data_IF_391616788812
#
_entry.id   IF_391616788812
#
_cell.length_a   1.000
_cell.length_b   1.000
_cell.length_c   1.000
_cell.angle_alpha   90.00
_cell.angle_beta   90.00
_cell.angle_gamma   90.00
#
_symmetry.space_group_name_H-M   'P 1'
#
loop_
_entity.id
_entity.type
_entity.pdbx_description
1 polymer ?
#
# COMPACT_ATOMS: atom_id res chain seq x y z
N UNK A 1 18.87 -26.15 3.53
CA UNK A 1 17.51 -26.04 3.04
C UNK A 1 17.37 -24.78 2.17
N UNK A 2 17.48 -24.60 1.10
CA UNK A 2 16.87 -23.08 0.16
C UNK A 2 15.98 -22.24 0.73
N UNK A 3 16.57 -21.19 1.36
CA UNK A 3 16.15 -20.33 2.36
C UNK A 3 14.83 -19.51 1.18
N UNK A 4 15.00 -20.14 0.22
CA UNK A 4 13.96 -18.71 -0.58
C UNK A 4 13.93 -19.91 -1.86
N UNK A 5 12.60 -20.41 -1.84
CA UNK A 5 12.50 -21.44 -3.16
C UNK A 5 11.86 -20.83 -4.41
N UNK A 6 11.34 -19.29 -4.22
CA UNK A 6 11.37 -18.23 -5.57
C UNK A 6 11.57 -17.13 -5.43
N UNK A 7 12.03 -16.76 -6.63
CA UNK A 7 12.56 -15.08 -6.34
C UNK A 7 12.10 -14.47 -6.76
N UNK A 8 10.56 -14.29 -7.77
CA UNK A 8 9.89 -13.67 -7.85
C UNK A 8 9.35 -13.00 -6.51
N UNK A 9 8.52 -14.03 -5.96
CA UNK A 9 7.73 -13.21 -4.57
C UNK A 9 8.82 -13.03 -4.11
N UNK A 10 9.99 -13.20 -3.53
CA UNK A 10 10.80 -12.17 -3.00
C UNK A 10 11.18 -11.28 -3.63
N UNK A 11 11.37 -10.96 -5.07
CA UNK A 11 11.64 -9.76 -5.63
C UNK A 11 10.40 -8.71 -5.47
N UNK A 12 8.99 -9.32 -5.48
CA UNK A 12 7.76 -8.77 -5.26
C UNK A 12 7.61 -8.26 -4.00
N UNK A 13 7.54 -8.99 -2.67
CA UNK A 13 8.00 -8.70 -1.64
C UNK A 13 8.56 -7.05 -1.12
N UNK A 14 10.18 -7.14 -1.97
CA UNK A 14 10.79 -6.17 -1.92
C UNK A 14 10.33 -5.20 -2.61
N UNK A 15 9.29 -5.00 -3.50
CA UNK A 15 9.37 -4.02 -4.67
C UNK A 15 8.17 -3.02 -3.91
N UNK A 16 7.33 -3.98 -2.70
CA UNK A 16 6.01 -3.03 -2.17
C UNK A 16 6.63 -1.89 -1.17
N UNK A 17 5.49 -0.66 -1.23
CA UNK A 17 5.97 0.73 -0.63
C UNK A 17 4.80 0.54 0.64
N UNK A 18 4.93 1.80 1.62
CA UNK A 18 3.76 1.62 2.44
C UNK A 18 3.66 3.18 2.69
N UNK A 19 2.62 3.60 1.79
CA UNK A 19 1.33 4.82 1.58
C UNK A 19 1.07 5.02 3.13
N UNK A 20 1.08 4.29 4.31
CA UNK A 20 0.94 4.02 5.28
C UNK A 20 1.60 5.30 6.20
N UNK A 21 2.77 5.20 5.26
CA UNK A 21 3.91 5.73 6.30
C UNK A 21 4.00 7.48 5.35
N UNK A 22 3.91 6.52 3.91
CA UNK A 22 4.38 7.82 3.03
C UNK A 22 3.40 9.52 2.93
N UNK A 23 2.34 9.08 3.10
CA UNK A 23 1.44 10.09 3.20
C UNK A 23 1.25 10.77 4.40
N UNK A 24 1.53 10.77 5.66
CA UNK A 24 1.73 10.86 6.77
C UNK A 24 2.84 11.93 6.56
N UNK A 25 3.82 11.21 5.78
CA UNK A 25 5.20 11.85 6.25
C UNK A 25 5.64 13.26 5.24
N UNK A 26 4.45 13.32 4.22
CA UNK A 26 4.16 14.28 3.20
C UNK A 26 3.33 15.16 3.56
N UNK A 27 2.17 14.69 4.95
CA UNK A 27 1.04 15.97 4.86
C UNK A 27 1.95 16.61 6.05
N UNK A 28 2.91 15.72 7.07
CA UNK A 28 3.28 16.37 7.99
C UNK A 28 4.01 17.49 7.73
N UNK A 29 4.87 17.21 6.26
CA UNK A 29 5.82 18.09 5.52
C UNK A 29 4.98 19.32 4.47
N UNK A 30 3.84 19.63 4.69
CA UNK A 30 2.94 19.99 4.27
C UNK A 30 3.36 20.29 2.24
N UNK A 31 3.76 18.64 2.44
CA UNK A 31 3.91 18.63 0.35
C UNK A 31 3.05 17.85 -0.53
N UNK A 32 1.89 17.82 0.18
CA UNK A 32 0.73 16.77 -0.17
C UNK A 32 0.35 17.21 -1.00
N UNK A 33 0.25 18.50 -1.07
CA UNK A 33 -0.55 19.29 -2.48
C UNK A 33 -0.07 19.58 -3.49
N UNK A 34 1.78 19.49 -3.58
CA UNK A 34 2.60 19.76 -4.33
C UNK A 34 3.09 19.20 -5.43
N UNK A 35 3.28 19.36 -6.75
CA UNK A 35 3.58 19.24 -7.77
C UNK A 35 4.29 17.80 -7.75
N UNK A 36 5.36 17.86 -6.18
CA UNK A 36 6.52 17.11 -5.86
C UNK A 36 5.78 15.81 -5.67
N UNK A 37 5.08 16.05 -4.23
CA UNK A 37 4.12 15.55 -3.33
C UNK A 37 3.35 14.46 -4.17
N UNK A 38 2.56 14.65 -4.86
CA UNK A 38 1.36 14.21 -5.66
C UNK A 38 2.03 12.96 -6.94
N UNK A 39 3.45 13.19 -7.44
CA UNK A 39 4.05 12.59 -8.02
C UNK A 39 4.81 11.48 -7.02
N UNK A 40 5.31 11.79 -5.54
CA UNK A 40 5.49 10.74 -4.66
C UNK A 40 4.18 9.67 -4.79
N UNK A 41 3.31 10.37 -4.23
CA UNK A 41 1.97 9.69 -3.87
C UNK A 41 1.07 9.00 -4.98
N UNK A 42 1.51 8.95 -6.03
CA UNK A 42 0.86 8.79 -7.37
C UNK A 42 1.99 7.41 -7.84
N UNK A 43 3.28 7.41 -7.70
CA UNK A 43 3.78 6.44 -7.71
C UNK A 43 4.05 5.18 -7.01
N UNK A 44 3.37 5.66 -5.26
CA UNK A 44 3.55 4.93 -4.50
C UNK A 44 2.22 3.99 -4.77
N UNK A 45 1.13 4.87 -4.87
CA UNK A 45 0.15 3.91 -5.43
C UNK A 45 0.07 2.98 -6.31
N UNK A 46 0.52 3.82 -7.59
CA UNK A 46 0.78 2.77 -8.61
C UNK A 46 1.87 1.42 -8.20
N UNK A 47 3.07 1.85 -7.11
CA UNK A 47 3.84 0.67 -7.14
C UNK A 47 2.84 -0.47 -6.13
N UNK A 48 2.62 0.47 -5.46
CA UNK A 48 1.52 -1.06 -4.45
C UNK A 48 0.18 -1.79 -5.15
N UNK A 49 -0.38 -0.59 -5.95
CA UNK A 49 -1.11 -1.70 -6.76
C UNK A 49 -0.68 -2.55 -7.24
N UNK A 50 0.23 -2.52 -8.40
CA UNK A 50 0.83 -3.72 -9.61
C UNK A 50 1.77 -4.38 -8.79
N UNK A 51 2.62 -4.21 -7.66
CA UNK A 51 2.89 -5.14 -6.79
C UNK A 51 1.79 -6.09 -5.75
N UNK A 52 0.73 -5.53 -5.55
CA UNK A 52 -0.21 -6.30 -4.79
C UNK A 52 -0.75 -7.21 -6.32
N UNK A 53 -1.10 -7.28 -7.06
CA UNK A 53 -2.01 -7.71 -8.45
C UNK A 53 -0.67 -8.40 -8.70
N UNK A 54 0.44 -8.53 -8.53
CA UNK A 54 1.07 -9.55 -9.05
C UNK A 54 1.67 -10.41 -8.19
N UNK A 55 1.22 -10.08 -6.65
CA UNK A 55 1.73 -10.93 -5.66
C UNK A 55 0.34 -12.26 -5.84
N UNK A 56 -1.08 -11.81 -6.03
CA UNK A 56 -2.06 -11.99 -5.43
C UNK A 56 -1.95 -13.05 -7.10
N UNK A 57 -1.81 -12.78 -8.10
CA UNK A 57 -1.81 -13.33 -9.04
C UNK A 57 -0.18 -14.49 -9.14
N UNK A 58 0.46 -14.36 -8.61
CA UNK A 58 1.69 -15.58 -8.42
C UNK A 58 1.25 -15.80 -7.51
N UNK A 59 0.85 -16.19 -6.13
CA UNK A 59 0.29 -16.32 -5.16
C UNK A 59 -0.57 -17.60 -5.47
N UNK A 60 -1.94 -17.04 -6.24
CA UNK A 60 -2.74 -18.77 -6.76
C UNK A 60 -2.43 -19.35 -7.90
N UNK A 61 -1.11 -18.59 -8.64
CA UNK A 61 -0.44 -19.45 -9.97
C UNK A 61 0.50 -21.26 -9.28
N UNK A 62 1.33 -20.48 -7.94
CA UNK A 62 2.04 -21.25 -7.47
C UNK A 62 0.94 -22.17 -5.95
N UNK A 63 -0.17 -22.48 -5.51
CA UNK A 63 -0.74 -23.16 -5.51
C UNK A 63 -1.87 -24.46 -6.79
N UNK A 64 -2.16 -23.72 -7.43
CA UNK A 64 -2.83 -24.87 -8.42
C UNK A 64 -2.78 -24.15 -10.19
N UNK A 65 -1.91 -23.73 -10.86
CA UNK A 65 -1.62 -23.02 -11.83
C UNK A 65 -2.93 -22.11 -12.08
N UNK A 66 -2.93 -22.21 -13.71
CA UNK A 66 -4.09 -21.58 -14.35
C UNK A 66 -5.58 -21.55 -14.40
N UNK A 67 -6.27 -21.47 -12.74
CA UNK A 67 -7.44 -21.98 -12.68
C UNK A 67 -8.40 -20.50 -12.86
N UNK A 68 -9.80 -21.04 -12.36
CA UNK A 68 -11.02 -19.95 -12.74
C UNK A 68 -10.60 -18.99 -11.93
N UNK A 69 -9.69 -18.79 -10.99
CA UNK A 69 -9.39 -17.96 -9.64
C UNK A 69 -8.81 -16.56 -10.02
N UNK A 70 -7.67 -16.86 -11.22
CA UNK A 70 -6.74 -16.09 -11.49
C UNK A 70 -7.71 -14.96 -12.54
N UNK A 71 -8.86 -15.44 -13.37
CA UNK A 71 -9.35 -15.33 -14.21
C UNK A 71 -10.66 -14.09 -13.20
N UNK A 72 -10.81 -14.71 -12.29
CA UNK A 72 -11.98 -13.87 -11.48
C UNK A 72 -11.53 -12.67 -11.00
N UNK A 73 -9.62 -12.99 -10.57
CA UNK A 73 -9.28 -11.62 -10.22
C UNK A 73 -8.82 -10.75 -11.08
N UNK A 74 -9.23 -11.18 -12.35
CA UNK A 74 -8.90 -10.02 -13.75
C UNK A 74 -10.24 -9.86 -13.54
N UNK A 75 -11.32 -10.42 -13.44
CA UNK A 75 -12.60 -10.12 -13.51
C UNK A 75 -13.60 -8.79 -12.38
N UNK A 76 -12.64 -9.03 -11.09
CA UNK A 76 -12.93 -8.25 -10.51
C UNK A 76 -12.44 -7.03 -10.87
N UNK A 77 -11.59 -6.91 -11.55
CA UNK A 77 -10.26 -5.68 -12.25
C UNK A 77 -11.35 -5.03 -12.93
N UNK A 78 -11.46 -6.11 -13.76
CA UNK A 78 -12.44 -5.70 -14.80
C UNK A 78 -13.61 -5.08 -14.91
N UNK A 79 -14.75 -5.51 -13.79
CA UNK A 79 -15.17 -4.95 -12.80
C UNK A 79 -15.46 -3.58 -12.29
N UNK A 80 -13.98 -3.56 -11.32
CA UNK A 80 -13.44 -1.75 -10.90
C UNK A 80 -13.47 -0.73 -12.12
N UNK A 81 -12.63 -1.26 -13.47
CA UNK A 81 -12.42 -0.76 -14.32
C UNK A 81 -13.99 0.04 -15.00
N UNK A 82 -14.75 -1.30 -15.21
CA UNK A 82 -16.01 -0.58 -15.81
C UNK A 82 -16.89 -0.10 -14.33
N UNK A 83 -17.11 -0.07 -13.14
CA UNK A 83 -17.25 0.58 -12.36
C UNK A 83 -16.63 2.13 -12.07
N UNK A 84 -15.71 2.26 -12.48
CA UNK A 84 -14.37 3.61 -12.89
C UNK A 84 -15.20 4.37 -13.83
N UNK A 85 -15.60 3.79 -14.73
CA UNK A 85 -16.02 4.44 -16.28
C UNK A 85 -17.30 4.59 -16.23
N UNK A 86 -18.40 3.51 -15.41
CA UNK A 86 -19.61 3.98 -15.55
C UNK A 86 -20.11 5.48 -14.23
N UNK A 87 -18.59 5.09 -13.06
CA UNK A 87 -18.84 6.76 -12.16
C UNK A 87 -18.67 7.71 -12.87
N UNK A 88 -17.72 7.95 -14.10
CA UNK A 88 -17.59 8.76 -14.56
C UNK A 88 -18.72 9.53 -15.75
N UNK A 89 -19.15 8.14 -16.11
CA UNK A 89 -20.54 8.64 -17.20
C UNK A 89 -21.92 8.93 -16.22
N UNK A 90 -22.23 8.12 -15.41
CA UNK A 90 -23.13 8.71 -14.30
C UNK A 90 -23.03 9.89 -13.46
N UNK A 91 -21.80 10.27 -13.13
CA UNK A 91 -21.54 11.94 -12.96
C UNK A 91 -21.62 12.48 -13.93
N UNK A 92 -21.67 12.73 -15.92
CA UNK A 92 -22.07 12.75 -16.41
C UNK A 92 -23.88 12.81 -16.50
N UNK A 93 -24.62 11.95 -16.30
CA UNK A 93 -26.47 12.31 -16.33
C UNK A 93 -26.80 12.34 -15.43
N UNK A 94 -27.42 13.99 -15.63
CA UNK A 94 -28.58 14.57 -14.77
C UNK A 94 -29.56 13.88 -14.24
N UNK A 95 -29.94 12.36 -14.48
CA UNK A 95 -30.53 11.87 -13.50
C UNK A 95 -30.00 10.88 -12.36
N UNK A 96 -28.66 10.51 -12.48
CA UNK A 96 -27.63 9.92 -11.22
C UNK A 96 -27.38 11.13 -10.36
N UNK A 97 -26.88 12.26 -11.31
CA UNK A 97 -26.60 12.98 -10.24
C UNK A 97 -27.48 13.49 -9.48
N UNK A 98 -29.00 13.52 -9.96
CA UNK A 98 -30.42 14.07 -8.84
C UNK A 98 -30.16 12.75 -7.77
N UNK A 99 -30.25 11.62 -8.13
CA UNK A 99 -30.18 10.06 -7.09
C UNK A 99 -28.94 10.61 -6.20
N UNK A 100 -28.05 10.99 -6.67
CA UNK A 100 -26.43 11.10 -5.77
C UNK A 100 -26.83 12.63 -4.82
N UNK A 101 -26.95 13.66 -5.15
CA UNK A 101 -27.96 14.68 -4.98
C UNK A 101 -28.68 14.71 -3.85
N UNK A 102 -29.79 13.79 -3.63
CA UNK A 102 -30.73 12.97 -2.89
C UNK A 102 -30.24 12.47 -1.90
N UNK A 103 -29.05 11.49 -2.10
CA UNK A 103 -28.26 11.16 -1.53
C UNK A 103 -27.42 11.67 -0.47
N UNK A 104 -26.54 12.75 -1.33
CA UNK A 104 -26.14 13.79 -0.57
C UNK A 104 -26.66 14.84 0.54
N UNK A 105 -27.61 14.71 0.26
CA UNK A 105 -28.50 15.60 1.63
C UNK A 105 -28.97 14.40 3.04
N UNK A 106 -27.77 13.02 2.35
CA UNK A 106 -27.70 12.26 4.02
C UNK A 106 -26.36 13.10 4.67
N UNK A 107 -27.14 12.49 6.04
CA UNK A 107 -25.64 12.87 7.32
C UNK A 107 -24.50 12.44 6.67
N UNK A 108 -23.43 13.18 7.50
CA UNK A 108 -22.06 12.74 7.14
C UNK A 108 -22.04 11.14 7.51
N UNK A 109 -22.87 10.67 8.66
CA UNK A 109 -22.58 9.28 9.59
C UNK A 109 -23.13 8.24 8.26
N UNK A 110 -24.34 8.43 7.55
CA UNK A 110 -24.91 7.53 6.78
C UNK A 110 -23.86 7.49 5.45
N UNK A 111 -23.47 8.45 4.86
CA UNK A 111 -21.96 8.22 4.29
C UNK A 111 -21.09 7.10 4.40
N UNK A 112 -20.34 7.80 5.74
CA UNK A 112 -19.68 7.23 6.30
C UNK A 112 -19.82 5.53 7.10
N UNK A 113 -21.45 4.97 7.33
CA UNK A 113 -21.90 3.81 7.25
C UNK A 113 -21.41 3.33 5.60
N UNK A 114 -22.38 3.88 4.89
CA UNK A 114 -22.23 3.19 3.15
C UNK A 114 -20.90 2.78 3.00
N UNK A 115 -19.52 3.75 3.27
CA UNK A 115 -18.34 3.60 3.24
C UNK A 115 -17.75 2.42 3.88
N UNK A 116 -17.89 1.97 4.79
CA UNK A 116 -17.73 0.76 5.61
C UNK A 116 -18.54 -0.14 4.96
N UNK A 117 -19.74 -0.19 4.85
CA UNK A 117 -20.31 -1.41 4.13
C UNK A 117 -19.60 -1.45 2.72
N UNK A 118 -19.59 -0.78 1.60
CA UNK A 118 -18.70 -1.11 0.39
C UNK A 118 -17.43 -1.57 1.16
N UNK A 119 -16.19 -1.22 2.12
CA UNK A 119 -15.32 -1.85 2.53
C UNK A 119 -14.90 -2.99 2.64
N UNK A 120 -16.13 -3.44 3.83
CA UNK A 120 -16.33 -4.72 3.76
C UNK A 120 -17.04 -5.97 2.77
N UNK A 121 -18.14 -4.98 1.98
CA UNK A 121 -18.42 -5.96 0.49
C UNK A 121 -17.09 -6.36 0.01
N UNK A 122 -16.41 -5.76 -0.46
CA UNK A 122 -15.27 -5.59 -1.33
C UNK A 122 -14.40 -7.04 -1.05
N UNK A 123 -13.76 -6.44 0.67
CA UNK A 123 -12.86 -7.62 1.40
C UNK A 123 -13.24 -9.12 1.59
N UNK A 124 -14.96 -9.27 1.52
CA UNK A 124 -15.76 -10.26 1.66
C UNK A 124 -15.54 -10.83 0.15
N UNK A 125 -15.91 -10.54 -0.58
CA UNK A 125 -15.75 -10.62 -2.06
C UNK A 125 -14.16 -10.81 -3.03
N UNK A 126 -13.03 -10.13 -2.48
CA UNK A 126 -12.15 -10.95 -2.38
C UNK A 126 -11.71 -11.97 -1.97
N UNK A 127 -12.28 -12.50 -0.77
CA UNK A 127 -12.09 -13.70 0.05
C UNK A 127 -12.73 -14.64 -0.95
N UNK A 128 -14.00 -14.32 -0.81
CA UNK A 128 -14.85 -15.31 -1.98
C UNK A 128 -14.13 -16.08 -3.40
N UNK A 129 -13.40 -14.69 -3.86
CA UNK A 129 -12.90 -15.14 -5.10
C UNK A 129 -11.34 -15.88 -4.75
N UNK A 130 -11.00 -15.97 -3.64
CA UNK A 130 -9.62 -16.56 -2.98
C UNK A 130 -8.48 -15.27 -3.62
N UNK A 131 -8.91 -14.10 -3.44
CA UNK A 131 -8.15 -13.03 -3.88
C UNK A 131 -7.48 -12.62 -2.91
N UNK A 132 -6.28 -11.92 -2.71
CA UNK A 132 -6.10 -10.68 -1.43
C UNK A 132 -6.97 -10.14 -1.21
N UNK A 133 -7.82 -10.26 0.39
CA UNK A 133 -8.36 -8.85 0.83
C UNK A 133 -8.13 -7.68 0.90
N UNK A 134 -6.73 -7.47 0.91
CA UNK A 134 -5.79 -6.40 0.61
C UNK A 134 -6.32 -5.28 -0.43
N UNK A 135 -6.20 -6.07 -1.44
CA UNK A 135 -6.72 -6.03 -2.45
C UNK A 135 -7.96 -5.53 -2.87
N UNK A 136 -9.12 -6.67 -2.72
CA UNK A 136 -10.48 -5.86 -2.04
C UNK A 136 -10.06 -4.59 -1.19
N UNK A 137 -10.09 -4.25 -0.65
CA UNK A 137 -9.85 -3.13 0.63
C UNK A 137 -9.54 -1.74 0.06
N UNK A 138 -8.54 -1.81 -1.21
CA UNK A 138 -7.63 -1.20 -2.07
C UNK A 138 -8.94 -0.30 -3.03
N UNK A 139 -9.46 -1.18 -3.20
CA UNK A 139 -10.64 -1.38 -4.67
C UNK A 139 -11.83 -0.73 -4.07
N UNK A 140 -12.23 -1.07 -2.97
CA UNK A 140 -13.11 -0.42 -2.28
C UNK A 140 -12.97 1.23 -1.95
N UNK A 141 -11.61 1.46 -1.44
CA UNK A 141 -11.67 2.76 -1.19
C UNK A 141 -11.55 3.46 -2.47
N UNK A 142 -10.98 2.65 -3.73
CA UNK A 142 -10.88 3.65 -4.89
C UNK A 142 -12.45 3.89 -5.12
N UNK A 143 -13.45 2.74 -5.40
CA UNK A 143 -14.82 3.31 -5.48
C UNK A 143 -15.45 4.54 -4.44
N UNK A 144 -14.94 4.13 -2.89
CA UNK A 144 -15.38 5.57 -2.41
C UNK A 144 -15.08 6.54 -2.82
N UNK A 145 -13.94 6.83 -3.05
CA UNK A 145 -13.14 7.97 -3.29
C UNK A 145 -14.03 8.57 -5.17
N UNK A 146 -14.67 8.04 -5.23
CA UNK A 146 -14.86 8.24 -6.75
C UNK A 146 -17.05 8.45 -6.09
N UNK A 147 -17.65 7.88 -5.25
CA UNK A 147 -18.74 8.45 -4.58
C UNK A 147 -19.16 9.13 -3.72
N UNK A 148 -17.91 9.51 -3.45
CA UNK A 148 -17.67 10.55 -2.12
C UNK A 148 -17.32 12.00 -3.02
N UNK A 149 -17.63 12.09 -3.53
CA UNK A 149 -17.37 14.05 -4.83
C UNK A 149 -17.75 15.17 -3.89
N UNK A 150 -17.27 14.28 -2.76
CA UNK A 150 -17.96 16.30 -2.11
C UNK A 150 -17.14 17.07 -1.72
N UNK A 151 -17.20 18.44 -1.87
CA UNK A 151 -16.27 19.66 -1.82
C UNK A 151 -15.45 19.26 -0.25
N UNK A 152 -16.12 19.16 0.98
CA UNK A 152 -15.56 18.95 2.46
C UNK A 152 -14.85 17.94 2.63
N UNK A 153 -14.83 16.72 1.59
CA UNK A 153 -13.99 15.50 1.51
C UNK A 153 -14.09 14.92 3.49
N UNK A 154 -15.61 14.94 3.90
CA UNK A 154 -15.83 14.49 5.06
C UNK A 154 -15.48 13.48 5.57
N UNK A 155 -16.06 12.80 4.50
CA UNK A 155 -16.05 11.14 4.64
C UNK A 155 -14.42 10.48 4.71
N UNK A 156 -13.70 11.40 3.78
CA UNK A 156 -12.38 10.74 3.48
C UNK A 156 -11.58 11.02 4.67
N UNK A 157 -12.03 12.27 5.75
CA UNK A 157 -11.29 12.56 6.73
C UNK A 157 -11.96 11.93 8.29
N UNK A 158 -13.06 11.20 8.19
CA UNK A 158 -13.69 10.17 9.16
C UNK A 158 -12.85 9.10 8.70
N UNK A 159 -12.77 8.81 7.41
CA UNK A 159 -11.98 7.01 7.62
C UNK A 159 -10.74 7.49 7.38
N UNK A 160 -9.91 8.80 7.34
CA UNK A 160 -8.50 8.72 7.43
C UNK A 160 -8.33 8.67 9.01
N UNK A 161 -9.72 9.42 9.94
CA UNK A 161 -9.39 9.60 11.78
C UNK A 161 -8.92 8.02 11.80
N UNK A 162 -10.01 7.45 11.64
CA UNK A 162 -10.74 5.85 12.11
C UNK A 162 -9.29 4.63 11.99
N UNK A 163 -8.60 5.13 10.52
CA UNK A 163 -7.36 4.74 10.05
C UNK A 163 -6.10 4.58 10.65
N UNK A 164 -6.10 5.90 10.91
CA UNK A 164 -4.84 6.48 11.59
C UNK A 164 -5.03 6.16 13.23
N UNK A 165 -6.18 6.61 14.01
CA UNK A 165 -6.55 6.36 15.52
C UNK A 165 -6.29 4.90 15.36
N UNK A 166 -7.30 4.03 14.68
CA UNK A 166 -7.32 2.40 15.44
C UNK A 166 -6.64 1.53 14.80
N UNK A 167 -6.53 1.13 13.51
CA UNK A 167 -6.09 0.54 12.60
C UNK A 167 -4.52 -0.11 12.28
N UNK A 168 -4.43 1.49 11.99
CA UNK A 168 -2.85 1.58 11.93
C UNK A 168 -2.16 1.20 13.14
N UNK A 169 -2.25 1.49 14.75
CA UNK A 169 -1.51 1.40 15.85
C UNK A 169 -1.63 0.00 15.66
N UNK A 170 -2.73 -0.60 15.82
CA UNK A 170 -3.30 -1.84 16.17
C UNK A 170 -2.50 -3.37 14.98
N UNK A 171 -2.12 -2.57 14.10
CA UNK A 171 -1.30 -3.24 13.11
C UNK A 171 0.03 -3.45 13.14
N UNK A 172 0.67 -2.25 14.21
CA UNK A 172 1.82 -1.96 14.38
C UNK A 172 2.52 -3.10 15.33
N UNK A 173 1.35 -2.84 16.40
CA UNK A 173 1.11 -3.62 17.60
C UNK A 173 1.36 -5.32 16.78
N UNK A 174 0.41 -5.97 16.09
CA UNK A 174 0.30 -7.34 15.54
C UNK A 174 2.04 -7.67 14.83
N UNK A 175 2.20 -6.90 13.97
CA UNK A 175 3.40 -6.98 13.46
C UNK A 175 4.72 -6.81 14.70
N UNK A 176 4.72 -6.25 15.64
CA UNK A 176 5.96 -6.27 16.44
C UNK A 176 5.72 -7.55 17.52
N UNK A 177 4.51 -8.27 18.16
CA UNK A 177 4.07 -9.59 18.39
C UNK A 177 4.67 -10.66 17.36
N UNK A 178 4.34 -10.46 16.15
CA UNK A 178 4.64 -11.61 15.07
C UNK A 178 6.06 -11.42 14.28
N UNK A 179 6.47 -10.55 15.03
CA UNK A 179 8.62 -10.81 15.06
C UNK A 179 9.29 -11.20 15.57
N UNK A 180 9.55 -12.76 15.71
CA UNK A 180 10.21 -13.48 16.29
C UNK A 180 11.71 -13.41 16.14
N UNK A 181 11.99 -13.01 17.09
CA UNK A 181 13.64 -12.45 16.93
C UNK A 181 14.00 -13.67 17.55
N UNK A 182 13.86 -14.75 17.94
CA UNK A 182 14.75 -15.85 18.35
C UNK A 182 14.86 -16.58 17.41
N UNK A 183 13.62 -16.71 16.69
CA UNK A 183 14.25 -17.84 15.42
C UNK A 183 15.41 -16.80 14.22
N UNK A 184 15.17 -15.46 14.38
CA UNK A 184 16.02 -14.91 13.33
C UNK A 184 17.41 -14.99 13.83
N UNK A 185 17.96 -14.98 15.13
CA UNK A 185 18.98 -15.10 15.94
C UNK A 185 19.43 -16.50 15.60
N UNK A 186 18.37 -17.50 16.18
CA UNK A 186 18.87 -18.71 15.81
C UNK A 186 19.27 -19.56 14.29
N UNK A 187 19.04 -18.28 13.18
CA UNK A 187 19.51 -18.64 11.70
C UNK A 187 20.33 -17.70 11.49
N UNK A 188 21.98 -18.09 11.42
CA UNK A 188 22.53 -17.62 11.26
C UNK A 188 22.73 -17.11 9.44
N UNK A 189 22.20 -18.09 8.86
CA UNK A 189 21.87 -17.39 7.10
C UNK A 189 21.16 -16.32 7.14
N UNK A 190 19.59 -16.27 7.54
CA UNK A 190 19.07 -15.42 7.88
C UNK A 190 19.40 -14.32 8.38
N UNK A 191 20.21 -14.07 9.65
CA UNK A 191 20.64 -12.91 10.06
C UNK A 191 21.83 -12.47 8.84
N UNK A 192 22.69 -13.20 8.32
CA UNK A 192 23.20 -12.43 7.21
C UNK A 192 22.47 -12.14 5.97
N UNK A 193 21.15 -12.77 5.67
CA UNK A 193 20.45 -12.40 4.61
C UNK A 193 20.03 -10.91 4.86
N UNK A 194 19.56 -10.14 6.02
CA UNK A 194 19.21 -8.99 6.53
C UNK A 194 19.91 -7.94 5.87
N UNK A 195 21.29 -7.25 6.10
CA UNK A 195 21.59 -6.92 5.11
C UNK A 195 21.66 -6.69 3.74
N UNK A 196 21.68 -7.72 3.27
CA UNK A 196 21.56 -8.00 2.15
C UNK A 196 19.94 -7.59 1.62
N UNK A 197 18.78 -7.94 1.92
CA UNK A 197 17.61 -7.67 1.73
C UNK A 197 17.52 -5.90 2.10
N UNK A 198 17.89 -5.60 3.20
CA UNK A 198 18.25 -4.14 3.29
C UNK A 198 18.91 -3.54 2.33
N UNK A 199 19.96 -3.71 1.52
CA UNK A 199 20.41 -3.28 0.35
C UNK A 199 19.50 -3.83 -0.97
N UNK A 200 19.13 -3.80 -1.09
CA UNK A 200 18.06 -5.11 -1.99
C UNK A 200 17.22 -3.95 -2.01
N UNK A 201 16.46 -4.16 -1.17
CA UNK A 201 14.87 -3.22 0.00
C UNK A 201 15.39 -1.54 -0.92
N UNK A 202 16.69 -1.16 -0.96
CA UNK A 202 17.07 0.23 -1.17
C UNK A 202 16.96 0.44 -2.17
N UNK A 203 17.97 -0.64 -3.25
CA UNK A 203 18.38 -0.28 -4.74
C UNK A 203 17.34 -0.64 -5.39
N UNK A 204 16.25 -1.47 -5.20
CA UNK A 204 14.92 -1.61 -5.97
C UNK A 204 14.09 -0.40 -6.00
N UNK A 205 14.24 0.41 -5.12
CA UNK A 205 13.66 1.94 -5.10
C UNK A 205 14.40 2.68 -5.78
N UNK A 206 15.53 3.45 -5.20
CA UNK A 206 16.54 4.37 -5.82
C UNK A 206 16.73 4.24 -7.17
N UNK A 207 16.96 3.39 -7.65
CA UNK A 207 17.36 2.84 -9.81
C UNK A 207 16.23 3.50 -9.89
N UNK A 208 15.07 2.80 -9.70
CA UNK A 208 14.04 3.52 -10.48
C UNK A 208 13.39 4.86 -10.59
N UNK A 209 13.90 5.33 -9.51
CA UNK A 209 13.49 7.11 -8.39
C UNK A 209 14.49 8.13 -9.34
N UNK A 210 15.20 7.16 -10.10
CA UNK A 210 16.55 8.70 -11.26
C UNK A 210 15.25 9.00 -12.19
N UNK A 211 14.31 8.11 -12.66
CA UNK A 211 13.42 8.60 -13.61
C UNK A 211 12.78 10.31 -13.30
N UNK A 212 12.76 10.36 -11.70
CA UNK A 212 12.19 11.42 -11.40
C UNK A 212 13.45 12.91 -11.70
N UNK A 213 14.06 12.21 -11.73
CA UNK A 213 15.58 13.61 -11.78
C UNK A 213 14.73 14.39 -13.60
N UNK A 214 13.65 13.85 -14.31
CA UNK A 214 13.65 14.23 -15.48
C UNK A 214 12.53 15.43 -15.35
N UNK A 215 11.98 15.89 -14.11
CA UNK A 215 11.05 16.51 -13.80
C UNK A 215 11.57 17.34 -12.34
N UNK A 216 12.51 17.16 -11.61
CA UNK A 216 12.79 17.23 -10.08
C UNK A 216 13.98 17.16 -10.21
N UNK A 217 14.58 18.19 -8.87
CA UNK A 217 15.84 18.64 -8.78
C UNK A 217 16.78 16.88 -7.97
N UNK A 218 18.02 16.92 -8.04
CA UNK A 218 18.79 15.69 -7.33
C UNK A 218 18.02 15.51 -5.58
N UNK A 219 18.20 16.98 -5.28
CA UNK A 219 17.05 16.43 -3.58
C UNK A 219 16.40 16.01 -3.36
N UNK A 220 15.15 16.57 -4.30
CA UNK A 220 13.71 16.05 -4.37
C UNK A 220 14.08 14.47 -4.65
N UNK A 221 14.56 14.01 -5.75
CA UNK A 221 14.59 12.65 -6.53
C UNK A 221 14.88 11.75 -5.35
N UNK A 222 15.85 12.16 -4.76
CA UNK A 222 16.55 11.15 -3.78
C UNK A 222 15.96 11.23 -1.87
N UNK A 223 14.75 12.58 -2.13
CA UNK A 223 14.71 12.31 -1.12
C UNK A 223 12.90 11.55 -0.95
N UNK A 224 11.94 11.23 -2.92
CA UNK A 224 11.31 10.76 -2.92
C UNK A 224 12.28 9.40 -3.21
N UNK A 225 12.99 8.39 -3.54
CA UNK A 225 13.97 7.57 -3.50
C UNK A 225 13.76 7.11 -1.73
N UNK A 226 14.04 8.13 -0.69
CA UNK A 226 14.55 7.34 0.40
C UNK A 226 13.27 7.11 0.83
N UNK A 227 11.81 7.94 0.77
CA UNK A 227 10.39 8.06 1.24
C UNK A 227 9.81 6.52 0.75
N UNK A 228 9.92 6.55 -0.45
CA UNK A 228 9.64 5.38 -1.41
C UNK A 228 9.90 4.06 -0.98
N UNK A 229 11.04 3.92 -0.39
CA UNK A 229 12.16 2.91 0.26
C UNK A 229 11.58 2.47 1.90
N UNK A 230 10.11 3.21 2.24
CA UNK A 230 9.47 2.61 2.96
C UNK A 230 8.75 1.84 3.14
N UNK A 231 9.15 0.21 3.89
CA UNK A 231 7.96 -0.44 3.85
C UNK A 231 7.55 -1.22 5.39
N UNK A 232 6.07 -1.65 5.17
CA UNK A 232 5.69 -1.99 6.49
C UNK A 232 4.79 -2.93 5.99
N UNK A 233 3.13 -2.28 5.95
CA UNK A 233 2.15 -3.12 5.35
C UNK A 233 1.97 -3.83 4.97
N UNK A 234 2.08 -4.16 3.52
CA UNK A 234 2.18 -5.17 2.36
C UNK A 234 3.19 -5.75 2.30
N UNK A 235 4.52 -5.57 2.93
CA UNK A 235 5.91 -6.55 2.75
C UNK A 235 5.81 -7.32 3.83
N UNK A 236 4.52 -7.49 4.65
CA UNK A 236 4.76 -8.14 6.01
C UNK A 236 3.43 -9.14 5.55
N UNK A 237 2.54 -8.73 4.65
CA UNK A 237 1.05 -9.57 4.35
C UNK A 237 1.73 -10.00 3.64
N UNK A 238 2.46 -9.80 2.49
CA UNK A 238 3.46 -10.76 1.03
C UNK A 238 4.51 -12.03 1.71
N UNK A 239 5.08 -11.12 2.85
CA UNK A 239 5.86 -12.29 3.21
C UNK A 239 5.13 -13.61 3.97
N UNK A 240 4.17 -13.30 4.64
CA UNK A 240 3.10 -14.11 5.69
C UNK A 240 2.75 -15.43 4.58
N UNK A 241 2.19 -14.40 3.31
CA UNK A 241 1.61 -15.72 2.18
C UNK A 241 2.98 -16.51 1.72
N UNK A 242 4.29 -15.87 1.68
CA UNK A 242 4.89 -16.76 1.19
C UNK A 242 5.66 -18.08 2.32
N UNK A 243 5.25 -17.10 3.16
CA UNK A 243 5.69 -18.45 4.52
C UNK A 243 4.73 -19.15 4.61
N UNK A 244 2.92 -19.28 4.69
CA UNK A 244 2.22 -20.33 4.57
C UNK A 244 2.50 -20.84 3.21
N UNK A 245 3.01 -20.59 1.94
CA UNK A 245 2.77 -21.10 1.11
C UNK A 245 4.61 -22.15 1.01
N UNK A 246 5.10 -21.84 2.29
CA UNK A 246 6.51 -22.43 2.47
C UNK A 246 7.60 -22.01 1.40
N UNK A 247 7.07 -21.09 1.14
CA UNK A 247 8.27 -20.54 -0.41
C UNK A 247 9.39 -19.61 0.44
N UNK A 248 9.24 -19.19 1.70
CA UNK A 248 10.39 -18.87 2.45
C UNK A 248 10.32 -19.05 3.74
N UNK A 249 11.27 -19.54 4.73
CA UNK A 249 11.19 -19.94 5.79
C UNK A 249 11.03 -19.08 7.25
N UNK A 250 10.64 -19.65 8.44
CA UNK A 250 10.10 -18.70 9.53
C UNK A 250 11.25 -17.75 9.62
N UNK A 251 12.49 -18.13 9.92
CA UNK A 251 13.52 -17.04 10.01
C UNK A 251 13.94 -16.09 8.68
N UNK A 252 13.88 -16.33 7.81
CA UNK A 252 13.69 -15.61 6.61
C UNK A 252 12.38 -14.40 6.86
N UNK A 253 11.19 -14.93 6.49
CA UNK A 253 10.26 -14.00 7.22
C UNK A 253 10.67 -13.14 8.50
N UNK A 254 11.04 -13.33 9.57
CA UNK A 254 11.65 -12.18 10.51
C UNK A 254 12.90 -11.35 10.05
N UNK A 255 13.14 -11.95 8.97
CA UNK A 255 14.29 -11.64 8.54
C UNK A 255 13.88 -9.86 7.78
N UNK A 256 12.69 -10.70 6.87
CA UNK A 256 11.92 -9.33 5.91
C UNK A 256 11.02 -8.08 7.10
N UNK A 257 10.15 -8.86 7.67
CA UNK A 257 9.46 -8.09 9.03
C UNK A 257 11.15 -7.25 9.42
N UNK A 258 12.12 -7.35 10.21
CA UNK A 258 13.47 -6.72 10.44
C UNK A 258 13.42 -5.34 9.65
N UNK A 259 13.48 -5.98 7.75
CA UNK A 259 13.85 -5.08 7.34
C UNK A 259 12.60 -3.88 7.15
N UNK A 260 11.52 -4.50 7.31
CA UNK A 260 10.45 -3.50 7.07
C UNK A 260 10.63 -2.70 8.24
N UNK A 261 10.70 -3.18 9.74
CA UNK A 261 11.21 -1.92 10.97
C UNK A 261 11.94 -1.22 10.39
N UNK A 262 13.17 -1.77 9.72
CA UNK A 262 14.32 -1.04 9.90
C UNK A 262 13.91 0.50 8.73
N UNK A 263 13.52 0.07 7.75
CA UNK A 263 13.23 1.08 6.94
C UNK A 263 12.19 1.79 6.73
N UNK A 264 11.08 1.56 7.15
CA UNK A 264 9.93 1.83 7.89
C UNK A 264 10.36 3.45 9.40
N UNK A 265 10.94 3.18 9.49
CA UNK A 265 12.23 3.90 10.99
C UNK A 265 13.09 5.07 9.50
N UNK A 266 13.64 3.95 9.34
CA UNK A 266 14.98 5.20 8.67
C UNK A 266 14.74 6.14 7.46
N UNK A 267 13.67 5.50 6.32
CA UNK A 267 13.31 6.40 5.35
C UNK A 267 12.90 7.64 5.86
N UNK A 268 11.41 7.62 6.45
CA UNK A 268 11.16 9.23 6.90
C UNK A 268 11.99 10.11 7.42
N UNK A 269 13.16 9.86 8.48
CA UNK A 269 13.97 10.19 9.08
C UNK A 269 14.82 10.80 7.81
N UNK A 270 15.55 10.25 6.53
CA UNK A 270 16.48 10.46 5.75
C UNK A 270 15.75 11.67 5.12
N UNK A 271 14.55 11.39 4.52
CA UNK A 271 13.41 12.00 3.90
C UNK A 271 13.34 13.32 4.15
N UNK A 272 13.06 12.93 5.56
CA UNK A 272 13.31 14.58 6.27
C UNK A 272 14.27 15.44 6.62
N UNK A 273 16.15 15.23 6.47
CA UNK A 273 16.88 15.36 6.18
C UNK A 273 16.99 15.66 4.72
N UNK A 274 16.85 15.35 4.09
CA UNK A 274 17.13 15.96 2.30
C UNK A 274 15.98 16.79 2.09
N UNK A 275 14.80 16.83 2.77
CA UNK A 275 13.73 17.78 2.55
C UNK A 275 12.90 18.60 3.73
N UNK A 276 14.06 19.00 4.65
CA UNK A 276 14.39 20.19 6.01
C UNK A 276 12.91 21.22 5.43
N UNK A 277 12.06 21.00 6.77
CA UNK A 277 10.92 22.27 6.43
C UNK A 277 11.21 23.66 5.80
N UNK A 278 10.88 24.37 5.14
CA UNK A 278 11.11 25.55 5.03
C UNK A 278 10.95 26.71 6.06
N UNK A 279 11.93 26.94 6.62
CA UNK A 279 12.05 28.44 7.81
C UNK A 279 10.54 28.73 7.54
N UNK A 280 9.62 28.50 8.50
CA UNK A 280 8.30 29.79 8.57
C UNK A 280 9.35 31.12 8.75
N UNK A 281 9.03 31.57 7.49
CA UNK A 281 9.44 33.03 7.25
C UNK A 281 7.98 33.60 8.38
N UNK A 282 8.48 33.94 9.25
CA UNK A 282 7.66 34.55 10.72
C UNK A 282 8.20 34.71 10.92
N UNK A 283 8.12 36.90 10.62
CA UNK A 283 9.15 38.23 11.09
C UNK A 283 7.95 38.04 12.11
#
# INVERSE_FOLDING_TARGET
PELVKNDWMLALILSTTSLGVVLPVLKERRLSDTRFGQSVLMSALFADFVTMLLISLLATYLEGGLNIEMLLVFFLFLAFAALYRTGIVAQRSNTIRKLFEDLSHATSQIKLRASLAILVSFIVLAEILNAEMILGAFIAGVVISLLTTSPERKVERDLEAFGFSFFIPIFFILVGVSFDVQELISSKDALLLVPLLLAAAIVVKMVPMMLFRLSFTWKETFAAGSLLSARLSLIIAASLIALEQEIITPAVNSAIILVAIITVTLSPIVFSKLMPNGKSEEE
#
